data_IF_581990550520
#
_entry.id   IF_581990550520
#
_cell.length_a   1.000
_cell.length_b   1.000
_cell.length_c   1.000
_cell.angle_alpha   90.00
_cell.angle_beta   90.00
_cell.angle_gamma   90.00
#
_symmetry.space_group_name_H-M   'P 1'
#
loop_
_entity.id
_entity.type
_entity.pdbx_description
1 polymer ?
#
# COMPACT_ATOMS: atom_id res chain seq x y z
N UNK A 1 3.28 10.57 4.72
CA UNK A 1 4.69 10.13 4.20
C UNK A 1 4.42 8.79 5.26
N UNK A 2 4.83 7.76 4.60
CA UNK A 2 5.05 6.62 5.19
C UNK A 2 6.47 6.28 5.74
N UNK A 3 6.12 5.95 7.08
CA UNK A 3 7.69 5.04 7.60
C UNK A 3 8.48 4.14 6.58
N UNK A 4 9.85 4.53 6.01
CA UNK A 4 10.28 3.56 5.54
C UNK A 4 10.33 2.57 6.20
N UNK A 5 10.68 1.02 5.21
CA UNK A 5 10.66 -0.19 5.29
C UNK A 5 11.75 -0.80 6.37
N UNK A 6 12.85 -0.14 6.33
CA UNK A 6 14.26 -0.24 6.80
C UNK A 6 14.17 0.04 7.98
N UNK A 7 13.46 1.54 8.13
CA UNK A 7 13.33 2.44 9.90
C UNK A 7 12.24 1.34 10.58
N UNK A 8 11.56 1.07 10.13
CA UNK A 8 10.32 -0.27 10.82
C UNK A 8 11.81 -1.62 11.05
N UNK A 9 11.84 -1.89 9.77
CA UNK A 9 12.97 -3.19 11.09
C UNK A 9 14.26 -2.60 12.04
N UNK A 10 14.83 -1.45 12.26
CA UNK A 10 15.71 -1.24 13.13
C UNK A 10 14.55 -1.08 14.43
N UNK A 11 13.81 -1.21 14.96
CA UNK A 11 12.49 -1.17 15.77
C UNK A 11 12.67 -2.55 16.19
N UNK A 12 13.09 -3.63 15.66
CA UNK A 12 13.02 -4.63 16.05
C UNK A 12 14.47 -5.92 15.97
N UNK A 13 15.23 -5.10 16.34
CA UNK A 13 16.31 -5.80 16.27
C UNK A 13 16.89 -6.47 17.79
N UNK A 14 17.83 -7.25 18.07
CA UNK A 14 18.20 -8.12 19.22
C UNK A 14 18.32 -7.28 20.25
N UNK A 15 17.22 -7.10 21.31
CA UNK A 15 17.56 -6.15 22.60
C UNK A 15 16.55 -4.84 22.32
N UNK A 16 15.65 -4.72 21.36
CA UNK A 16 15.12 -3.01 21.04
C UNK A 16 13.50 -4.03 21.73
N UNK A 17 13.14 -3.02 21.84
CA UNK A 17 11.42 -2.80 21.69
C UNK A 17 11.19 -1.75 21.14
N UNK A 18 9.76 -2.05 20.69
CA UNK A 18 9.55 -0.87 19.72
C UNK A 18 8.46 -0.07 21.09
N UNK A 19 8.42 1.35 20.62
CA UNK A 19 7.39 2.04 21.55
C UNK A 19 5.88 2.01 21.13
N UNK A 20 4.81 2.29 21.64
CA UNK A 20 3.48 1.44 21.23
C UNK A 20 3.20 2.61 19.81
N UNK A 21 3.73 3.84 19.56
CA UNK A 21 3.61 4.46 18.04
C UNK A 21 4.45 3.88 17.37
N UNK A 22 5.70 3.07 17.68
CA UNK A 22 6.47 2.43 16.31
C UNK A 22 5.74 0.77 16.08
N UNK A 23 5.02 0.20 16.93
CA UNK A 23 4.15 -0.76 16.99
C UNK A 23 2.96 -0.37 15.91
N UNK A 24 2.27 0.58 16.36
CA UNK A 24 1.20 0.67 15.38
C UNK A 24 1.47 1.26 13.94
N UNK A 25 2.85 1.94 13.71
CA UNK A 25 3.15 2.05 12.58
C UNK A 25 3.69 1.05 11.83
N UNK A 26 4.14 -0.16 12.75
CA UNK A 26 4.31 -1.16 12.13
C UNK A 26 3.11 -2.01 11.15
N UNK A 27 2.01 -1.75 11.93
CA UNK A 27 0.58 -2.80 11.30
C UNK A 27 0.01 -1.60 10.33
N UNK A 28 0.34 -0.36 10.73
CA UNK A 28 -0.53 0.64 9.43
C UNK A 28 0.10 0.60 8.42
N UNK A 29 1.81 0.13 8.24
CA UNK A 29 2.57 -0.15 6.98
C UNK A 29 1.57 -0.98 5.77
N UNK A 30 1.08 -1.73 6.68
CA UNK A 30 -0.17 -2.85 5.94
C UNK A 30 -1.27 -2.96 5.77
N UNK A 31 -1.82 -3.43 4.51
CA UNK A 31 -3.45 -3.40 4.49
C UNK A 31 -3.56 -4.74 4.90
N UNK A 32 -4.90 -4.80 6.12
CA UNK A 32 -5.62 -5.91 6.64
C UNK A 32 -6.22 -6.42 5.48
N UNK A 33 -6.84 -7.82 5.59
CA UNK A 33 -7.44 -8.64 4.55
C UNK A 33 -9.00 -8.47 4.80
N UNK A 34 -9.73 -7.77 5.44
CA UNK A 34 -10.62 -7.38 6.29
C UNK A 34 -11.27 -5.94 5.61
N UNK A 35 -9.83 -5.02 4.76
CA UNK A 35 -10.30 -3.80 4.72
C UNK A 35 -9.82 -3.84 2.99
N UNK A 36 -11.03 -3.02 1.97
CA UNK A 36 -10.73 -2.60 0.76
C UNK A 36 -9.04 -2.11 0.51
N UNK A 37 -8.64 -2.46 -0.37
CA UNK A 37 -7.35 -2.03 -0.79
C UNK A 37 -7.55 -0.66 -1.57
N UNK A 38 -7.62 0.73 -1.02
CA UNK A 38 -7.68 1.94 -1.73
C UNK A 38 -6.99 1.80 -3.13
N UNK A 39 -8.00 2.36 -4.27
CA UNK A 39 -7.32 2.19 -5.77
C UNK A 39 -6.36 3.08 -5.96
N UNK A 40 -6.17 4.39 -5.16
CA UNK A 40 -5.32 4.99 -5.26
C UNK A 40 -3.90 4.88 -4.73
N UNK A 41 -3.84 3.85 -3.98
CA UNK A 41 -2.64 3.03 -3.16
C UNK A 41 -1.85 2.25 -4.57
N UNK A 42 -2.37 2.02 -5.83
CA UNK A 42 -2.21 1.17 -6.79
C UNK A 42 -1.47 1.55 -7.77
N UNK A 43 -0.39 1.63 -7.66
CA UNK A 43 0.86 2.19 -8.99
C UNK A 43 0.26 2.06 -10.23
N UNK A 44 0.03 2.71 -11.12
CA UNK A 44 -0.31 2.57 -12.73
C UNK A 44 -1.74 2.05 -12.72
N UNK A 45 -2.45 1.99 -11.70
CA UNK A 45 -3.97 1.82 -11.83
C UNK A 45 -4.54 2.51 -12.61
N UNK A 46 -4.36 3.87 -12.72
CA UNK A 46 -5.26 4.52 -13.79
C UNK A 46 -5.18 4.23 -15.12
N UNK A 47 -3.56 4.42 -15.36
CA UNK A 47 -3.22 4.01 -16.88
C UNK A 47 -4.04 2.84 -17.19
N UNK A 48 -3.79 1.55 -16.45
CA UNK A 48 -4.40 0.58 -17.13
C UNK A 48 -5.97 0.97 -17.31
N UNK A 49 -6.47 1.42 -16.45
CA UNK A 49 -7.59 1.31 -16.05
C UNK A 49 -8.25 2.41 -17.27
N UNK A 50 -7.67 3.51 -17.75
CA UNK A 50 -7.89 4.12 -18.86
C UNK A 50 -7.60 3.18 -20.06
N UNK A 51 -6.52 2.51 -20.09
CA UNK A 51 -6.39 1.85 -21.29
C UNK A 51 -7.92 0.61 -21.71
N UNK A 52 -7.96 0.08 -20.34
CA UNK A 52 -9.22 -1.17 -20.96
C UNK A 52 -10.44 -0.25 -21.50
N UNK A 53 -10.51 1.02 -20.13
CA UNK A 53 -11.73 1.62 -21.35
C UNK A 53 -11.74 2.02 -22.67
N UNK A 54 -10.71 2.34 -22.99
CA UNK A 54 -10.54 2.85 -24.75
C UNK A 54 -10.63 1.41 -25.37
N UNK A 55 -10.30 0.62 -25.10
CA UNK A 55 -10.55 -0.62 -25.69
C UNK A 55 -11.57 -1.43 -25.34
N UNK A 56 -12.37 -1.04 -24.90
CA UNK A 56 -13.76 -1.14 -24.67
C UNK A 56 -14.74 -0.62 -25.46
N UNK A 57 -14.21 0.87 -25.99
CA UNK A 57 -14.96 1.58 -26.58
C UNK A 57 -14.77 1.38 -28.21
N UNK A 58 -13.61 0.93 -28.10
CA UNK A 58 -12.95 0.58 -29.73
C UNK A 58 -14.08 -0.35 -30.40
N UNK A 59 -14.45 -1.67 -29.33
CA UNK A 59 -15.19 -2.62 -29.91
C UNK A 59 -16.90 -2.54 -29.71
N UNK A 60 -17.08 -1.02 -29.06
CA UNK A 60 -18.33 -1.01 -29.83
C UNK A 60 -18.66 -0.43 -31.10
N UNK A 61 -17.69 -0.04 -31.68
CA UNK A 61 -17.94 0.85 -32.72
C UNK A 61 -17.76 -0.28 -34.10
#
# INVERSE_FOLDING_TARGET
MSTPLHTIFSWFETGDFPTEAQFKETFSSFFHKDYPIPMESIEGFGELFQLFASAEEFKSI
#
